data_IF_186692199145
#
_entry.id   IF_186692199145
#
_cell.length_a   1.000
_cell.length_b   1.000
_cell.length_c   1.000
_cell.angle_alpha   90.00
_cell.angle_beta   90.00
_cell.angle_gamma   90.00
#
_symmetry.space_group_name_H-M   'P 1'
#
loop_
_entity.id
_entity.type
_entity.pdbx_description
1 polymer ?
#
# COMPACT_ATOMS: atom_id res chain seq x y z
N UNK A 1 -10.70 -12.35 -18.21
CA UNK A 1 -9.48 -11.71 -17.05
C UNK A 1 -8.35 -10.72 -17.60
N UNK A 2 -8.60 -9.82 -17.26
CA UNK A 2 -8.03 -8.24 -18.20
C UNK A 2 -6.32 -8.60 -17.64
N UNK A 3 -5.54 -9.49 -18.67
CA UNK A 3 -4.44 -9.29 -18.10
C UNK A 3 -3.43 -8.05 -18.20
N UNK A 4 -4.07 -6.97 -18.84
CA UNK A 4 -3.41 -5.47 -18.49
C UNK A 4 -3.57 -5.04 -17.06
N UNK A 5 -5.05 -5.20 -16.27
CA UNK A 5 -5.28 -5.07 -15.12
C UNK A 5 -4.26 -5.36 -14.14
N UNK A 6 -4.28 -7.02 -14.31
CA UNK A 6 -3.46 -7.72 -13.58
C UNK A 6 -1.49 -7.44 -13.11
N UNK A 7 -1.04 -6.87 -14.18
CA UNK A 7 -0.13 -6.38 -14.79
C UNK A 7 -0.04 -4.60 -13.76
N UNK A 8 -1.05 -3.64 -13.75
CA UNK A 8 -0.76 -2.29 -13.14
C UNK A 8 -0.92 -2.96 -11.62
N UNK A 9 -1.63 -3.93 -11.39
CA UNK A 9 -1.78 -3.98 -9.69
C UNK A 9 -0.84 -4.51 -9.01
N UNK A 10 0.27 -5.77 -9.85
CA UNK A 10 0.62 -6.55 -9.77
C UNK A 10 2.34 -5.54 -9.29
N UNK A 11 2.30 -4.32 -10.23
CA UNK A 11 3.63 -3.40 -10.44
C UNK A 11 3.31 -2.80 -8.79
N UNK A 12 1.98 -2.23 -9.16
CA UNK A 12 1.79 -1.08 -7.44
C UNK A 12 2.08 -2.04 -6.20
N UNK A 13 1.63 -3.34 -6.01
CA UNK A 13 2.10 -3.98 -4.89
C UNK A 13 3.85 -4.56 -5.06
N UNK A 14 4.43 -4.46 -5.44
CA UNK A 14 5.35 -4.94 -5.93
C UNK A 14 6.56 -2.80 -5.47
N UNK A 15 5.99 -2.50 -6.14
CA UNK A 15 6.84 -0.86 -5.62
C UNK A 15 5.57 -0.43 -4.25
N UNK A 16 5.28 -0.79 -3.75
CA UNK A 16 4.55 -0.58 -2.29
C UNK A 16 5.66 -1.40 -1.08
N UNK A 17 6.26 -2.19 -1.15
CA UNK A 17 7.24 -3.07 -0.61
C UNK A 17 8.83 -2.28 -0.77
N UNK A 18 8.66 -1.67 -1.39
CA UNK A 18 10.34 -0.97 -2.12
C UNK A 18 9.74 0.54 -2.08
N UNK A 19 10.48 1.24 -0.37
CA UNK A 19 10.31 2.55 -0.52
C UNK A 19 11.22 3.50 -0.88
N UNK A 20 12.34 2.96 -1.50
CA UNK A 20 13.81 3.31 -2.26
C UNK A 20 13.60 3.02 -3.51
N UNK A 21 12.58 2.55 -4.83
CA UNK A 21 11.96 2.20 -5.62
C UNK A 21 13.01 1.60 -6.00
N UNK A 22 12.38 0.50 -7.63
CA UNK A 22 12.89 -0.17 -8.56
C UNK A 22 13.45 0.17 -9.73
N UNK A 23 14.73 -0.97 -10.31
CA UNK A 23 14.90 -0.56 -11.84
C UNK A 23 13.89 -0.89 -12.65
N UNK A 24 13.73 -0.60 -13.52
CA UNK A 24 12.92 -1.29 -14.75
C UNK A 24 13.39 -2.96 -15.23
N UNK A 25 14.39 -3.20 -14.73
CA UNK A 25 15.05 -4.46 -15.11
C UNK A 25 14.56 -5.47 -13.74
N UNK A 26 14.34 -4.90 -12.71
CA UNK A 26 14.00 -5.99 -11.46
C UNK A 26 12.33 -6.04 -11.18
N UNK A 27 11.57 -4.86 -11.95
CA UNK A 27 10.54 -4.78 -11.69
C UNK A 27 10.19 -5.80 -12.73
N UNK A 28 11.07 -5.79 -14.10
CA UNK A 28 10.42 -6.71 -15.22
C UNK A 28 10.98 -8.65 -15.10
N UNK A 29 11.98 -8.55 -14.23
CA UNK A 29 12.05 -9.88 -13.94
C UNK A 29 11.38 -10.38 -12.75
N UNK A 30 10.88 -9.29 -11.67
CA UNK A 30 10.71 -10.04 -10.28
C UNK A 30 8.70 -10.39 -11.03
N UNK A 31 8.31 -9.92 -12.01
CA UNK A 31 7.17 -9.65 -12.60
C UNK A 31 6.71 -10.80 -13.56
N UNK A 32 7.93 -11.25 -13.88
CA UNK A 32 8.50 -12.59 -15.77
C UNK A 32 7.49 -12.02 -16.92
N UNK A 33 7.78 -10.57 -16.81
CA UNK A 33 7.28 -9.36 -17.81
C UNK A 33 7.68 -8.74 -18.66
N UNK A 34 8.18 -9.25 -20.30
CA UNK A 34 8.58 -8.19 -20.79
C UNK A 34 9.37 -6.80 -20.07
N UNK A 35 10.54 -6.02 -20.83
CA UNK A 35 10.67 -4.81 -20.49
C UNK A 35 9.83 -4.19 -21.01
N UNK A 36 9.68 -3.65 -22.09
CA UNK A 36 8.90 -3.22 -23.06
C UNK A 36 7.68 -3.12 -22.70
N UNK A 37 7.01 -3.73 -22.31
CA UNK A 37 5.13 -4.63 -21.79
C UNK A 37 5.62 -3.38 -20.38
N UNK A 38 6.55 -3.93 -19.41
CA UNK A 38 6.68 -3.33 -17.98
C UNK A 38 6.70 -2.02 -18.38
N UNK A 39 7.72 -1.12 -18.90
CA UNK A 39 8.20 0.22 -19.45
C UNK A 39 6.83 0.49 -19.72
N UNK A 40 5.66 0.59 -20.83
CA UNK A 40 4.56 0.77 -21.11
C UNK A 40 3.28 0.88 -20.49
N UNK A 41 3.11 0.17 -19.11
CA UNK A 41 2.65 -0.22 -17.82
C UNK A 41 3.03 1.23 -16.57
N UNK A 42 4.52 1.20 -16.46
CA UNK A 42 5.05 2.04 -15.74
C UNK A 42 4.58 3.33 -16.06
N UNK A 43 4.65 3.42 -17.67
CA UNK A 43 4.59 5.05 -18.08
C UNK A 43 3.11 5.24 -17.87
N UNK A 44 2.16 4.46 -18.18
CA UNK A 44 0.86 4.75 -18.00
C UNK A 44 0.09 5.14 -16.49
N UNK A 45 0.75 4.32 -15.52
CA UNK A 45 1.13 4.62 -14.26
C UNK A 45 1.83 6.41 -13.83
N UNK A 46 2.74 6.85 -14.76
CA UNK A 46 3.29 7.64 -14.36
C UNK A 46 2.48 9.38 -14.78
N UNK A 47 1.80 8.26 -15.87
CA UNK A 47 0.95 9.78 -16.52
C UNK A 47 0.11 10.04 -15.70
N UNK A 48 -0.65 8.96 -14.98
CA UNK A 48 -1.91 9.26 -14.12
C UNK A 48 -1.27 9.72 -12.26
N UNK A 49 -0.14 10.09 -12.75
CA UNK A 49 0.55 10.10 -10.59
C UNK A 49 0.52 9.05 -9.75
N UNK A 50 0.68 8.10 -10.07
CA UNK A 50 0.45 6.59 -9.45
C UNK A 50 1.94 6.66 -9.24
N UNK A 51 3.12 6.14 -9.82
CA UNK A 51 4.15 6.25 -10.23
C UNK A 51 5.15 7.22 -10.42
N UNK A 52 6.06 7.47 -10.00
CA UNK A 52 7.05 8.52 -10.29
C UNK A 52 8.66 7.77 -10.92
N UNK A 53 9.25 8.66 -11.97
CA UNK A 53 10.66 7.99 -12.56
C UNK A 53 11.31 8.54 -11.46
N UNK A 54 12.53 8.76 -11.19
CA UNK A 54 13.55 9.41 -10.84
C UNK A 54 14.47 9.36 -11.85
N UNK A 55 14.79 10.97 -12.49
CA UNK A 55 15.52 11.58 -13.44
C UNK A 55 16.99 10.70 -13.35
N UNK A 56 17.59 10.74 -12.11
CA UNK A 56 18.77 10.45 -12.23
C UNK A 56 19.16 9.34 -11.92
N UNK A 57 18.25 8.14 -11.17
CA UNK A 57 18.83 6.80 -11.09
C UNK A 57 18.01 6.05 -12.24
N UNK A 58 16.63 6.46 -12.43
CA UNK A 58 16.11 6.07 -13.43
C UNK A 58 14.70 4.89 -12.59
N UNK A 59 15.04 4.80 -11.71
CA UNK A 59 13.95 4.34 -10.26
C UNK A 59 12.59 4.43 -10.57
N UNK A 60 11.90 3.67 -10.28
CA UNK A 60 10.09 3.96 -10.19
C UNK A 60 9.68 3.30 -9.33
N UNK A 61 9.18 4.36 -7.69
CA UNK A 61 8.37 4.62 -6.91
C UNK A 61 6.93 4.96 -6.73
N UNK A 62 6.36 4.32 -5.50
CA UNK A 62 5.02 4.95 -5.79
C UNK A 62 4.74 6.78 -5.35
N UNK A 63 3.88 7.51 -5.71
CA UNK A 63 3.30 8.45 -5.06
C UNK A 63 2.71 8.47 -4.25
N UNK A 64 1.99 9.16 -3.21
CA UNK A 64 1.43 9.23 -2.00
C UNK A 64 -0.27 9.20 -2.79
N UNK A 65 -0.16 9.37 -3.88
CA UNK A 65 -1.93 9.40 -4.63
C UNK A 65 -2.55 7.76 -3.90
N UNK A 66 -2.17 6.26 -4.03
CA UNK A 66 -2.44 5.55 -3.48
C UNK A 66 -2.57 5.73 -1.80
N UNK A 67 -2.21 6.15 -1.34
CA UNK A 67 -2.20 6.41 0.27
C UNK A 67 -3.23 7.28 0.51
N UNK A 68 -3.38 8.35 -0.41
CA UNK A 68 -4.38 9.24 -0.25
C UNK A 68 -6.00 8.74 -0.28
N UNK A 69 -6.00 7.78 -1.81
CA UNK A 69 -7.38 6.93 -2.22
C UNK A 69 -7.78 6.27 -0.84
N UNK A 70 -6.62 5.54 -0.31
CA UNK A 70 -6.60 4.57 0.39
C UNK A 70 -7.76 5.57 1.73
N UNK A 71 -6.56 6.18 2.32
CA UNK A 71 -7.07 7.77 3.49
C UNK A 71 -8.66 7.97 2.79
N UNK A 72 -9.16 8.52 2.16
CA UNK A 72 -10.33 9.04 1.80
C UNK A 72 -11.24 7.79 1.55
N UNK A 73 -11.08 6.60 1.40
CA UNK A 73 -12.16 5.50 1.27
C UNK A 73 -12.47 5.11 3.21
N UNK A 74 -11.51 4.70 3.56
CA UNK A 74 -11.53 4.81 5.31
C UNK A 74 -12.28 5.92 5.81
N UNK A 75 -12.00 7.23 5.55
CA UNK A 75 -12.81 8.35 6.09
C UNK A 75 -14.35 8.33 5.92
N UNK A 76 -14.14 7.92 4.39
CA UNK A 76 -15.33 7.66 4.15
C UNK A 76 -16.39 6.63 4.80
N UNK A 77 -16.22 5.63 5.33
CA UNK A 77 -16.99 4.61 5.79
C UNK A 77 -17.09 5.03 7.27
N UNK A 78 -16.03 6.17 7.63
CA UNK A 78 -16.10 6.17 9.62
C UNK A 78 -15.65 5.03 10.17
N UNK A 79 -14.87 4.61 9.31
CA UNK A 79 -14.82 2.91 10.23
C UNK A 79 -13.54 3.08 10.99
N UNK A 80 -12.61 4.49 10.87
CA UNK A 80 -11.46 5.05 12.11
C UNK A 80 -12.13 5.41 13.52
N UNK A 81 -13.32 5.82 12.59
CA UNK A 81 -13.79 7.19 13.48
C UNK A 81 -14.60 6.28 14.99
N UNK A 82 -15.48 5.33 14.21
CA UNK A 82 -16.10 4.27 15.06
C UNK A 82 -14.61 3.10 16.55
N UNK A 83 -13.77 2.58 15.38
CA UNK A 83 -13.15 1.88 15.97
C UNK A 83 -11.90 2.30 16.64
N UNK A 84 -11.31 3.16 16.23
CA UNK A 84 -10.30 3.76 16.88
C UNK A 84 -10.29 3.77 18.64
N UNK A 85 -11.58 4.58 18.93
CA UNK A 85 -11.48 5.02 20.33
C UNK A 85 -11.39 3.22 21.40
N UNK A 86 -11.80 2.67 20.61
CA UNK A 86 -11.80 1.07 21.12
C UNK A 86 -10.59 0.42 21.00
N UNK A 87 -10.20 0.63 20.42
CA UNK A 87 -8.83 0.31 20.20
C UNK A 87 -7.76 0.84 21.08
N UNK A 88 -7.76 2.26 21.22
CA UNK A 88 -6.62 2.81 21.76
C UNK A 88 -6.97 2.74 23.22
N UNK A 89 -8.32 2.57 23.70
CA UNK A 89 -8.80 1.91 24.86
C UNK A 89 -8.02 0.36 25.15
N UNK A 90 -8.19 -0.26 24.70
CA UNK A 90 -8.49 -1.54 24.66
C UNK A 90 -6.36 -1.69 24.86
N UNK A 91 -5.70 -0.93 23.84
CA UNK A 91 -4.01 -0.80 23.77
C UNK A 91 -3.79 -0.05 25.36
N UNK A 92 -4.36 0.76 25.67
CA UNK A 92 -3.67 1.55 27.08
C UNK A 92 -4.35 0.36 28.21
N UNK A 93 -5.41 -0.38 28.26
CA UNK A 93 -5.43 -0.96 29.57
C UNK A 93 -4.76 -2.32 29.52
N UNK A 94 -4.20 -2.80 28.32
CA UNK A 94 -3.37 -3.98 28.32
C UNK A 94 -2.26 -3.82 28.37
N UNK A 95 -1.35 -2.59 27.58
CA UNK A 95 -0.13 -1.89 27.40
C UNK A 95 0.49 -2.57 26.26
N UNK A 96 -0.30 -2.98 25.20
CA UNK A 96 0.00 -3.95 24.22
C UNK A 96 -0.55 -3.41 22.73
N UNK A 97 0.03 -4.21 22.09
CA UNK A 97 -0.37 -3.83 20.56
C UNK A 97 -2.00 -4.38 20.20
N UNK A 98 -2.75 -3.63 19.49
CA UNK A 98 -3.74 -3.99 19.58
C UNK A 98 -4.16 -3.81 17.79
N UNK A 99 -4.73 -4.85 17.18
CA UNK A 99 -4.67 -4.64 15.74
C UNK A 99 -6.49 -5.53 15.30
N UNK A 100 -6.64 -4.69 14.58
CA UNK A 100 -8.60 -4.75 14.06
C UNK A 100 -8.13 -5.65 12.68
N UNK A 101 -9.02 -6.79 11.98
CA UNK A 101 -8.69 -6.84 10.77
C UNK A 101 -10.27 -7.19 10.14
N UNK A 102 -11.26 -6.62 9.61
CA UNK A 102 -11.98 -7.15 8.44
C UNK A 102 -12.03 -8.31 7.99
N UNK A 103 -12.82 -9.12 7.92
CA UNK A 103 -13.22 -10.10 7.10
C UNK A 103 -13.59 -10.13 5.71
N UNK A 104 -12.99 -9.90 4.34
CA UNK A 104 -13.21 -10.01 3.56
C UNK A 104 -13.02 -10.88 2.67
N UNK A 105 -14.02 -11.70 2.74
CA UNK A 105 -14.40 -13.40 1.88
C UNK A 105 -13.57 -14.52 2.58
N UNK A 106 -12.36 -14.77 1.82
CA UNK A 106 -11.22 -15.70 2.66
C UNK A 106 -10.01 -14.80 3.11
N UNK A 107 -10.19 -13.87 2.81
CA UNK A 107 -8.88 -12.55 3.38
C UNK A 107 -9.20 -11.77 4.68
N UNK A 108 -8.06 -11.63 5.48
CA UNK A 108 -7.99 -10.75 6.63
C UNK A 108 -7.19 -9.47 6.11
N UNK A 109 -8.44 -8.33 5.85
CA UNK A 109 -7.83 -7.06 5.91
C UNK A 109 -7.00 -6.02 6.76
N UNK A 110 -6.36 -5.74 7.11
CA UNK A 110 -5.63 -4.65 8.24
C UNK A 110 -6.25 -3.36 8.10
N UNK A 111 -7.01 -3.33 9.13
CA UNK A 111 -7.40 -1.77 8.97
C UNK A 111 -7.27 -0.99 9.82
N UNK A 112 -6.78 -1.19 11.12
CA UNK A 112 -6.56 -0.28 12.03
C UNK A 112 -5.85 -0.64 13.17
N UNK A 113 -4.73 0.00 13.88
CA UNK A 113 -4.35 -0.32 15.15
C UNK A 113 -4.21 0.38 16.32
N UNK A 114 -3.63 0.15 17.37
CA UNK A 114 -3.18 0.90 18.73
C UNK A 114 -1.87 0.84 19.61
N UNK A 115 -0.72 1.00 19.81
CA UNK A 115 0.25 0.57 20.35
C UNK A 115 -0.11 1.07 21.83
N UNK A 116 -0.45 0.49 22.90
CA UNK A 116 -0.52 0.69 24.43
C UNK A 116 1.24 0.89 24.73
N UNK A 117 1.34 1.72 25.09
CA UNK A 117 2.39 2.63 26.28
C UNK A 117 2.06 1.56 27.35
N UNK A 118 3.22 0.62 27.98
CA UNK A 118 3.54 0.64 29.91
C UNK A 118 4.21 1.81 29.41
N UNK A 119 3.01 3.29 30.34
CA UNK A 119 4.27 3.76 31.00
C UNK A 119 5.40 3.44 31.91
N UNK A 120 6.52 3.42 31.54
CA UNK A 120 7.77 3.28 32.61
C UNK A 120 8.91 2.77 31.75
N UNK A 121 9.83 3.53 31.17
CA UNK A 121 11.00 3.40 31.42
C UNK A 121 11.86 4.69 30.99
#
# INVERSE_FOLDING_TARGET
MSQQINRVLAILEILSDEADGLALGDISTRLGLPKSATHRVLRQLTERDYVKQDAASQRYWLTMRLAVLGFRYLSATRLNEVCQPVLDQLAQETGELVRMTVVEGEKLIWVADAQGSRYGL
#
